data_IF_362955711035
#
_entry.id   IF_362955711035
#
_cell.length_a   1.000
_cell.length_b   1.000
_cell.length_c   1.000
_cell.angle_alpha   90.00
_cell.angle_beta   90.00
_cell.angle_gamma   90.00
#
_symmetry.space_group_name_H-M   'P 1'
#
loop_
_entity.id
_entity.type
_entity.pdbx_description
1 polymer ?
#
# COMPACT_ATOMS: atom_id res chain seq x y z
N UNK A 1 12.42 2.73 -3.44
CA UNK A 1 11.89 1.77 -3.85
C UNK A 1 10.94 1.28 -2.62
N UNK A 2 9.62 0.70 -3.03
CA UNK A 2 8.56 0.27 -1.90
C UNK A 2 8.24 -1.23 -1.97
N UNK A 3 7.66 -2.25 -1.17
CA UNK A 3 6.98 -3.16 -1.31
C UNK A 3 5.43 -2.80 -1.32
N UNK A 4 4.51 -3.42 -1.80
CA UNK A 4 3.06 -2.89 -1.70
C UNK A 4 2.52 -4.49 -1.05
N UNK A 5 1.50 -4.06 0.23
CA UNK A 5 0.87 -5.06 0.54
C UNK A 5 -0.55 -4.52 0.33
N UNK A 6 -1.36 -5.85 -0.16
CA UNK A 6 -2.67 -5.76 -0.26
C UNK A 6 -3.60 -6.69 0.46
N UNK A 7 -4.20 -6.46 1.34
CA UNK A 7 -5.04 -7.50 2.11
C UNK A 7 -6.42 -7.59 0.75
N UNK A 8 -6.24 -8.66 0.23
CA UNK A 8 -7.14 -9.18 -0.99
C UNK A 8 -9.06 -8.74 -0.79
N UNK A 9 -9.47 -7.88 -1.54
CA UNK A 9 -11.13 -7.29 -1.63
C UNK A 9 -11.62 -8.43 -1.74
N UNK A 10 -13.04 -8.53 -1.44
CA UNK A 10 -13.80 -9.27 -1.97
C UNK A 10 -14.40 -9.11 -3.18
N UNK A 11 -14.22 -7.49 -3.56
CA UNK A 11 -14.27 -7.77 -5.13
C UNK A 11 -13.39 -7.94 -6.33
N UNK A 12 -13.06 -8.65 -6.90
CA UNK A 12 -11.98 -9.38 -7.86
C UNK A 12 -11.25 -8.29 -8.82
N UNK A 13 -12.30 -7.73 -9.40
CA UNK A 13 -12.09 -6.02 -10.43
C UNK A 13 -11.63 -5.13 -9.28
N UNK A 14 -11.76 -5.14 -8.13
CA UNK A 14 -10.86 -3.75 -7.29
C UNK A 14 -9.71 -4.43 -7.01
N UNK A 15 -9.26 -5.78 -6.88
CA UNK A 15 -7.77 -6.36 -7.11
C UNK A 15 -7.45 -5.78 -8.52
N UNK A 16 -7.83 -6.42 -9.59
CA UNK A 16 -7.43 -5.77 -10.92
C UNK A 16 -7.44 -4.76 -11.40
N UNK A 17 -7.99 -3.80 -11.09
CA UNK A 17 -7.73 -2.39 -10.87
C UNK A 17 -6.68 -1.98 -10.15
N UNK A 18 -6.53 -2.42 -8.98
CA UNK A 18 -5.17 -2.09 -8.27
C UNK A 18 -3.77 -2.61 -8.62
N UNK A 19 -3.62 -3.84 -8.83
CA UNK A 19 -2.57 -4.29 -9.32
C UNK A 19 -2.48 -3.95 -11.04
N UNK A 20 -3.25 -3.25 -11.64
CA UNK A 20 -3.02 -2.40 -13.30
C UNK A 20 -2.59 -1.01 -12.98
N UNK A 21 -3.15 -0.60 -11.88
CA UNK A 21 -2.96 0.81 -11.32
C UNK A 21 -1.10 0.99 -10.82
N UNK A 22 -0.80 -0.26 -10.56
CA UNK A 22 0.68 -0.42 -9.79
C UNK A 22 1.84 -0.61 -11.12
N UNK A 23 1.31 -1.09 -11.98
CA UNK A 23 2.22 -1.37 -12.95
C UNK A 23 3.05 -0.52 -14.00
N UNK A 24 3.27 0.75 -13.97
CA UNK A 24 3.71 2.04 -14.57
C UNK A 24 4.76 1.85 -13.17
N UNK A 25 4.61 1.95 -12.37
CA UNK A 25 5.35 2.14 -10.78
C UNK A 25 6.15 0.96 -10.67
N UNK A 26 5.88 -0.67 -10.75
CA UNK A 26 6.96 -1.62 -11.09
C UNK A 26 7.80 -1.11 -12.69
N UNK A 27 7.32 -0.78 -13.25
CA UNK A 27 8.08 -0.46 -14.56
C UNK A 27 9.31 0.61 -14.03
N UNK A 28 9.06 1.23 -13.36
CA UNK A 28 9.88 2.24 -13.33
C UNK A 28 10.82 2.53 -11.97
N UNK A 29 10.67 0.97 -11.48
CA UNK A 29 11.13 0.84 -9.96
C UNK A 29 10.74 1.05 -8.92
N UNK A 30 10.11 1.89 -8.81
CA UNK A 30 9.36 2.51 -7.86
C UNK A 30 9.05 1.39 -6.91
N UNK A 31 8.11 0.96 -7.49
CA UNK A 31 7.24 -0.74 -7.01
C UNK A 31 8.32 -1.74 -7.12
N UNK A 32 9.18 -2.52 -5.91
CA UNK A 32 10.05 -3.99 -6.18
C UNK A 32 9.15 -4.88 -5.99
N UNK A 33 8.05 -4.74 -5.58
CA UNK A 33 7.46 -6.41 -5.10
C UNK A 33 6.16 -5.82 -4.72
N UNK A 34 4.50 -6.44 -5.07
CA UNK A 34 3.82 -6.80 -4.43
C UNK A 34 3.13 -7.75 -3.84
N UNK A 35 2.48 -7.89 -3.07
CA UNK A 35 2.15 -9.03 -2.15
C UNK A 35 0.73 -8.76 -1.80
N UNK A 36 -0.14 -9.95 -1.73
CA UNK A 36 -1.82 -9.97 -1.72
C UNK A 36 -1.72 -11.05 -0.41
N UNK A 37 -2.83 -10.76 0.23
CA UNK A 37 -2.76 -11.12 1.28
C UNK A 37 -4.33 -11.82 1.46
N UNK A 38 -4.39 -13.17 2.01
CA UNK A 38 -5.85 -13.54 1.74
C UNK A 38 -6.40 -13.97 0.70
N UNK A 39 -5.93 -14.12 -0.19
CA UNK A 39 -6.97 -13.95 -1.57
C UNK A 39 -7.50 -15.59 -1.77
N UNK A 40 -8.55 -15.87 -2.35
CA UNK A 40 -9.45 -16.76 -2.21
C UNK A 40 -10.35 -17.04 -3.93
N UNK A 41 -9.93 -17.76 -4.49
CA UNK A 41 -10.61 -18.48 -5.53
C UNK A 41 -9.99 -17.06 -6.41
N UNK A 42 -10.88 -15.96 -7.19
CA UNK A 42 -11.01 -15.16 -8.66
C UNK A 42 -9.65 -14.45 -8.17
N UNK A 43 -9.60 -13.89 -6.87
CA UNK A 43 -8.92 -13.09 -5.90
C UNK A 43 -6.88 -13.70 -5.93
N UNK A 44 -7.32 -15.07 -5.81
CA UNK A 44 -6.03 -15.76 -5.99
C UNK A 44 -5.47 -15.79 -7.34
N UNK A 45 -6.48 -15.82 -8.19
CA UNK A 45 -6.21 -16.53 -9.75
C UNK A 45 -5.35 -15.17 -9.83
N UNK A 46 -6.29 -13.79 -10.08
CA UNK A 46 -5.53 -12.71 -10.89
C UNK A 46 -4.18 -12.43 -10.27
N UNK A 47 -4.00 -12.43 -8.58
CA UNK A 47 -2.74 -11.96 -7.85
C UNK A 47 -1.54 -13.10 -8.80
N UNK A 48 -1.62 -14.11 -8.90
CA UNK A 48 -1.18 -15.02 -9.34
C UNK A 48 -0.50 -14.57 -10.56
N UNK A 49 -1.69 -14.66 -11.50
CA UNK A 49 -1.27 -14.11 -13.20
C UNK A 49 -0.37 -12.77 -13.31
N UNK A 50 -0.90 -12.29 -12.23
CA UNK A 50 -0.29 -10.83 -12.07
C UNK A 50 1.60 -10.66 -11.35
N UNK A 51 1.87 -12.14 -11.14
CA UNK A 51 3.08 -12.10 -10.43
C UNK A 51 2.81 -11.91 -9.09
N UNK A 52 2.07 -11.32 -8.54
CA UNK A 52 2.06 -11.23 -6.79
C UNK A 52 2.62 -11.99 -6.24
N UNK A 53 2.99 -11.66 -4.78
CA UNK A 53 3.37 -12.64 -3.70
C UNK A 53 2.32 -13.18 -3.31
N UNK A 54 1.32 -14.08 -2.58
CA UNK A 54 0.54 -14.84 -2.22
C UNK A 54 0.77 -15.20 -0.52
N UNK A 55 -0.12 -14.44 0.03
CA UNK A 55 0.35 -14.76 1.70
C UNK A 55 -1.20 -15.41 1.92
N UNK A 56 -1.10 -16.05 3.71
CA UNK A 56 -2.65 -16.21 4.37
C UNK A 56 -2.42 -15.17 5.38
N UNK A 57 -1.25 -14.89 6.05
CA UNK A 57 -0.86 -13.74 7.09
C UNK A 57 -0.06 -12.63 6.43
N UNK A 58 -0.71 -11.81 6.99
CA UNK A 58 -0.05 -10.30 6.74
C UNK A 58 1.71 -10.25 7.87
N UNK A 59 1.58 -10.42 8.90
CA UNK A 59 3.15 -10.70 9.23
C UNK A 59 4.00 -11.65 8.60
N UNK A 60 3.87 -12.65 7.96
CA UNK A 60 4.77 -12.79 6.62
C UNK A 60 4.99 -12.56 6.07
N UNK A 61 4.27 -12.12 5.40
CA UNK A 61 4.05 -10.90 4.16
C UNK A 61 4.93 -9.88 4.31
N UNK A 62 4.79 -9.07 5.42
CA UNK A 62 5.46 -7.99 6.17
C UNK A 62 7.25 -8.19 6.28
N UNK A 63 6.95 -9.48 6.64
CA UNK A 63 8.78 -9.73 7.10
C UNK A 63 9.38 -10.19 5.63
N UNK A 64 8.44 -10.63 4.61
CA UNK A 64 9.47 -11.38 3.57
C UNK A 64 9.63 -9.90 2.44
N UNK A 65 8.88 -8.83 2.62
CA UNK A 65 8.99 -7.61 1.89
C UNK A 65 10.38 -7.11 1.90
N UNK A 66 10.87 -6.97 0.88
CA UNK A 66 12.15 -6.63 0.43
C UNK A 66 12.59 -5.07 0.35
N UNK A 67 11.54 -4.94 0.13
CA UNK A 67 11.82 -3.30 0.24
C UNK A 67 11.89 -2.26 1.22
N UNK A 68 13.23 -1.01 1.19
CA UNK A 68 13.31 0.02 2.61
C UNK A 68 12.31 0.46 3.24
N UNK A 69 11.06 0.11 2.32
CA UNK A 69 9.74 1.32 2.38
C UNK A 69 8.49 0.21 2.27
N UNK A 70 7.10 0.30 2.87
CA UNK A 70 6.39 -0.48 3.01
C UNK A 70 5.13 0.22 2.77
N UNK A 71 4.35 -0.06 1.75
CA UNK A 71 3.17 0.42 1.91
C UNK A 71 1.98 -0.47 1.88
N UNK A 72 0.86 -0.37 2.80
CA UNK A 72 -0.43 -0.54 2.90
C UNK A 72 -1.50 -0.03 2.25
N UNK A 73 -1.97 -0.54 1.05
CA UNK A 73 -3.35 0.02 0.39
C UNK A 73 -4.37 -0.38 0.76
N UNK A 74 -5.51 0.69 1.03
CA UNK A 74 -7.08 -0.06 0.71
C UNK A 74 -7.22 -0.50 -0.10
N UNK A 75 -8.70 -1.62 -0.30
CA UNK A 75 -9.11 -1.94 -1.29
C UNK A 75 -9.87 -0.69 -1.69
N UNK A 76 -10.05 -0.76 -2.98
CA UNK A 76 -11.22 0.54 -3.52
C UNK A 76 -10.94 1.59 -3.97
N UNK A 77 -10.11 2.13 -3.86
CA UNK A 77 -10.11 3.94 -3.95
C UNK A 77 -8.63 3.55 -5.23
N UNK A 78 -9.00 4.64 -6.51
CA UNK A 78 -8.33 4.52 -7.34
C UNK A 78 -6.21 6.18 -6.80
N UNK A 79 -5.91 5.63 -7.79
CA UNK A 79 -4.74 6.53 -7.48
C UNK A 79 -5.09 7.87 -8.16
N UNK A 80 -4.72 8.58 -7.66
CA UNK A 80 -4.11 10.17 -8.20
C UNK A 80 -3.47 10.11 -9.36
N UNK A 81 -3.72 10.98 -10.74
CA UNK A 81 -2.77 10.69 -11.17
C UNK A 81 -0.85 11.14 -11.04
N UNK A 82 -0.87 12.00 -9.92
CA UNK A 82 0.42 12.14 -9.96
C UNK A 82 0.96 11.65 -8.56
N UNK A 83 0.04 10.21 -7.96
CA UNK A 83 0.64 10.04 -7.42
C UNK A 83 2.21 9.38 -7.50
N UNK A 84 2.85 8.75 -8.13
CA UNK A 84 3.77 8.49 -8.24
C UNK A 84 5.11 9.52 -7.79
N UNK A 85 4.90 10.46 -8.47
CA UNK A 85 5.61 11.92 -8.23
C UNK A 85 5.57 12.43 -6.97
N UNK A 86 4.90 11.69 -5.81
CA UNK A 86 4.33 12.48 -4.77
C UNK A 86 5.09 11.50 -3.57
N UNK A 87 4.82 10.18 -3.89
CA UNK A 87 5.72 9.28 -3.41
C UNK A 87 7.40 9.31 -3.25
N UNK A 88 7.59 9.38 -4.69
CA UNK A 88 8.65 9.72 -5.04
C UNK A 88 9.62 10.61 -4.69
N UNK A 89 8.70 11.81 -4.27
CA UNK A 89 9.15 13.41 -3.89
C UNK A 89 9.34 13.08 -1.94
N UNK A 90 8.51 12.16 -1.58
CA UNK A 90 8.19 11.85 -0.11
C UNK A 90 9.59 11.37 0.04
N UNK A 91 9.87 10.00 -0.32
CA UNK A 91 10.83 8.76 -0.51
C UNK A 91 12.25 9.09 -0.43
N UNK A 92 12.59 10.65 -1.44
CA UNK A 92 13.64 11.27 -1.29
C UNK A 92 14.07 12.51 -0.49
N UNK A 93 13.30 12.53 0.89
CA UNK A 93 13.52 13.53 1.84
C UNK A 93 14.81 12.37 2.69
N UNK A 94 15.48 13.43 3.28
CA UNK A 94 16.40 12.80 4.21
C UNK A 94 15.78 12.17 5.57
N UNK A 95 14.49 12.74 5.91
CA UNK A 95 13.69 12.34 7.10
C UNK A 95 13.18 10.76 6.73
N UNK A 96 13.30 9.59 7.23
CA UNK A 96 12.27 8.85 6.77
C UNK A 96 11.32 8.93 8.34
N UNK A 97 10.40 9.68 7.19
CA UNK A 97 8.88 10.04 8.07
C UNK A 97 8.10 9.02 7.46
N UNK A 98 7.04 8.40 8.11
CA UNK A 98 5.96 7.32 8.02
C UNK A 98 5.07 8.65 7.74
N UNK A 99 4.14 8.01 6.50
CA UNK A 99 2.96 8.98 6.37
C UNK A 99 1.45 7.85 5.74
N UNK A 100 0.46 8.89 5.93
CA UNK A 100 -1.14 8.31 5.65
C UNK A 100 -0.82 8.50 4.21
N UNK A 101 -1.51 7.59 3.52
CA UNK A 101 -2.32 7.60 2.54
C UNK A 101 -3.42 8.26 2.11
N UNK A 102 -3.99 8.79 1.96
CA UNK A 102 -5.24 9.66 1.96
C UNK A 102 -6.16 10.40 0.71
N UNK A 103 -7.36 10.03 0.77
CA UNK A 103 -8.29 10.26 -0.44
C UNK A 103 -7.92 12.20 -0.49
N UNK A 104 -7.80 12.56 -1.89
CA UNK A 104 -7.91 14.06 -2.73
C UNK A 104 -8.97 14.78 -2.02
N UNK A 105 -9.84 14.23 -2.19
CA UNK A 105 -12.01 14.60 -1.79
C UNK A 105 -11.72 14.87 -0.25
N UNK A 106 -11.30 15.96 0.01
CA UNK A 106 -11.26 16.42 1.86
C UNK A 106 -12.61 17.53 2.39
N UNK A 107 -13.40 17.05 1.62
CA UNK A 107 -14.68 17.56 1.71
C UNK A 107 -15.25 16.93 3.06
N UNK A 108 -15.77 17.74 4.48
CA UNK A 108 -16.55 17.27 5.27
C UNK A 108 -17.30 16.05 5.71
N UNK A 109 -16.87 14.91 4.97
CA UNK A 109 -17.48 13.82 4.92
C UNK A 109 -17.44 12.81 6.25
N UNK A 110 -18.26 12.84 7.33
CA UNK A 110 -18.03 12.29 8.70
C UNK A 110 -17.56 10.54 8.53
N UNK A 111 -17.86 10.10 7.41
CA UNK A 111 -17.84 8.68 7.28
C UNK A 111 -15.98 8.28 7.20
N UNK A 112 -15.14 7.33 8.02
CA UNK A 112 -14.12 6.86 7.81
C UNK A 112 -13.77 6.40 6.49
N UNK A 113 -12.64 7.23 5.77
CA UNK A 113 -12.28 6.47 4.69
C UNK A 113 -11.72 5.68 4.84
N UNK A 114 -11.25 5.03 3.79
CA UNK A 114 -10.00 3.84 3.47
C UNK A 114 -8.83 4.89 3.32
N UNK A 115 -7.68 4.37 4.35
CA UNK A 115 -6.07 4.94 3.95
C UNK A 115 -5.40 3.90 4.23
N UNK A 116 -4.40 4.37 3.21
CA UNK A 116 -3.39 3.33 3.30
C UNK A 116 -2.32 4.23 3.78
N UNK A 117 -0.81 3.10 4.14
CA UNK A 117 -0.08 3.94 5.18
C UNK A 117 1.73 3.61 3.93
N UNK A 118 2.47 4.33 4.80
CA UNK A 118 3.76 4.28 4.09
C UNK A 118 4.85 4.52 4.78
N UNK A 119 5.52 3.19 5.58
CA UNK A 119 6.21 3.16 6.70
C UNK A 119 8.01 2.78 5.98
N UNK A 120 9.12 3.65 6.73
CA UNK A 120 10.37 2.98 6.40
C UNK A 120 10.08 1.69 7.02
N UNK A 121 11.12 0.39 6.80
CA UNK A 121 10.82 -0.92 6.96
C UNK A 121 11.70 -0.74 8.66
N UNK A 122 12.78 -0.50 8.41
CA UNK A 122 13.89 0.22 9.29
C UNK A 122 13.44 0.52 11.02
N UNK A 123 12.06 1.27 10.88
CA UNK A 123 10.99 1.73 12.11
C UNK A 123 10.19 0.60 12.48
N UNK A 124 10.17 -0.30 12.10
CA UNK A 124 9.38 -1.57 12.65
C UNK A 124 10.28 -2.54 13.37
N UNK A 125 9.66 -3.07 14.33
CA UNK A 125 10.29 -4.52 14.94
C UNK A 125 9.91 -5.58 14.14
N UNK A 126 10.86 -6.26 14.48
CA UNK A 126 11.29 -7.70 13.57
C UNK A 126 10.73 -8.99 13.82
N UNK A 127 9.51 -8.83 14.66
CA UNK A 127 8.09 -9.72 15.38
C UNK A 127 7.34 -9.46 15.50
N UNK A 128 6.10 -10.09 14.77
CA UNK A 128 5.00 -9.97 15.43
C UNK A 128 3.72 -8.58 15.05
N UNK A 129 4.42 -8.10 13.80
CA UNK A 129 3.69 -6.92 13.24
C UNK A 129 2.68 -6.65 12.96
N UNK A 130 1.47 -6.31 13.38
CA UNK A 130 0.37 -6.26 13.20
C UNK A 130 0.06 -5.12 11.75
N UNK A 131 -0.97 -4.87 11.70
CA UNK A 131 -1.20 -4.03 10.34
C UNK A 131 -1.90 -2.76 11.19
N UNK A 132 -2.26 -2.44 11.85
CA UNK A 132 -3.05 -1.51 13.15
C UNK A 132 -1.62 -0.61 13.55
N UNK A 133 -0.73 -1.57 14.22
CA UNK A 133 0.54 -0.63 14.84
C UNK A 133 1.34 0.29 13.45
N UNK A 134 1.56 -0.32 12.40
CA UNK A 134 1.81 0.35 11.27
C UNK A 134 1.03 1.71 10.61
N UNK A 135 -0.60 1.32 11.10
CA UNK A 135 -1.62 2.75 10.43
C UNK A 135 -1.11 3.53 12.15
N UNK A 136 -0.58 2.86 13.13
CA UNK A 136 -0.54 4.27 14.03
C UNK A 136 0.63 4.51 13.77
N UNK A 137 1.50 4.10 13.43
CA UNK A 137 3.35 4.72 13.07
C UNK A 137 2.77 5.53 11.56
N UNK A 138 2.38 5.28 10.74
CA UNK A 138 1.99 6.62 9.82
C UNK A 138 1.04 7.69 10.23
N UNK A 139 0.51 7.32 11.70
CA UNK A 139 -0.56 8.90 11.74
C UNK A 139 0.41 9.50 12.65
N UNK A 140 1.39 9.07 13.73
CA UNK A 140 2.24 9.22 14.57
C UNK A 140 3.47 10.12 13.59
N UNK A 141 4.06 9.62 12.71
CA UNK A 141 5.01 10.11 11.34
C UNK A 141 4.40 11.67 11.16
N UNK A 142 3.02 11.78 11.25
CA UNK A 142 3.01 13.28 10.87
C UNK A 142 3.01 13.27 9.19
N UNK A 143 3.53 12.53 8.43
CA UNK A 143 2.84 12.62 7.19
C UNK A 143 2.12 12.15 6.37
N UNK A 144 1.55 12.96 5.27
CA UNK A 144 0.07 12.80 4.62
C UNK A 144 0.49 13.10 2.92
N UNK A 145 0.31 11.96 2.55
CA UNK A 145 0.00 11.71 0.57
C UNK A 145 -1.41 11.67 0.60
N UNK A 146 -1.45 12.59 -0.42
CA UNK A 146 -2.71 12.69 -0.88
C UNK A 146 -3.14 12.11 -2.02
N UNK A 147 -2.61 10.61 -2.27
CA UNK A 147 -2.62 9.95 -3.51
C UNK A 147 -3.75 9.01 -3.96
N UNK A 148 -4.57 8.90 -2.87
CA UNK A 148 -6.09 8.11 -3.64
C UNK A 148 -7.23 9.06 -3.93
N UNK A 149 -7.71 8.51 -5.31
CA UNK A 149 -9.21 9.36 -5.53
C UNK A 149 -10.04 8.30 -5.29
N UNK A 150 -11.52 8.55 -5.51
CA UNK A 150 -12.57 8.52 -4.91
C UNK A 150 -13.28 8.50 -6.24
N UNK A 151 -13.40 7.09 -7.13
CA UNK A 151 -14.49 6.76 -7.69
C UNK A 151 -15.36 5.34 -7.64
#
# INVERSE_FOLDING_TARGET
MISVLINAPHDPQALTRLLTALVPAAAEGLVREVAVIGAVGPAHAIADDAGAGLYDDFAEAFQRAKGPWIAGLPPGPNFAPDWMELVIAHLAKDEQQPARLVSRSSTLSLAARPEGWLVPKSLTGSAGVVEQDLQRLARRGGGRLRILDRR
#
